data_IF_277799696685
#
_entry.id   IF_277799696685
#
_cell.length_a   1.000
_cell.length_b   1.000
_cell.length_c   1.000
_cell.angle_alpha   90.00
_cell.angle_beta   90.00
_cell.angle_gamma   90.00
#
_symmetry.space_group_name_H-M   'P 1'
#
loop_
_entity.id
_entity.type
_entity.pdbx_description
1 polymer ?
#
# COMPACT_ATOMS: atom_id res chain seq x y z
N UNK A 1 30.51 61.05 23.27
CA UNK A 1 29.13 61.14 23.27
C UNK A 1 28.88 60.32 21.84
N UNK A 2 27.86 60.34 22.06
CA UNK A 2 26.54 59.18 20.88
C UNK A 2 27.45 58.16 20.04
N UNK A 3 27.56 57.26 19.91
CA UNK A 3 27.91 56.52 18.50
C UNK A 3 25.82 56.27 17.83
N UNK A 4 26.27 56.79 16.40
CA UNK A 4 24.90 56.49 16.03
C UNK A 4 24.40 55.19 15.34
N UNK A 5 23.39 54.59 16.24
CA UNK A 5 22.92 53.43 15.13
C UNK A 5 22.18 53.64 14.32
N UNK A 6 22.51 53.22 12.81
CA UNK A 6 21.54 53.20 12.06
C UNK A 6 20.56 52.34 11.81
N UNK A 7 19.12 52.31 12.13
CA UNK A 7 18.39 51.84 11.48
C UNK A 7 18.18 51.77 10.05
N UNK A 8 18.61 50.56 9.48
CA UNK A 8 18.35 50.10 8.30
C UNK A 8 16.49 49.54 8.44
N UNK A 9 15.58 50.49 8.37
CA UNK A 9 14.52 49.76 8.03
C UNK A 9 14.29 48.67 7.41
N UNK A 10 13.78 47.65 8.24
CA UNK A 10 13.06 46.48 7.50
C UNK A 10 11.76 47.17 7.01
N UNK A 11 11.82 46.74 5.88
CA UNK A 11 10.44 47.01 5.24
C UNK A 11 9.35 45.94 5.67
N UNK A 12 8.80 45.77 6.42
CA UNK A 12 7.31 44.91 6.27
C UNK A 12 6.79 44.79 5.10
N UNK A 13 6.20 43.38 5.04
CA UNK A 13 5.55 43.07 4.44
C UNK A 13 4.09 43.94 4.34
N UNK A 14 3.46 44.10 3.02
CA UNK A 14 2.18 45.18 3.24
C UNK A 14 0.94 44.26 3.09
N UNK A 15 -0.45 44.15 3.20
CA UNK A 15 -1.46 43.67 3.50
C UNK A 15 -1.84 43.01 2.10
N UNK A 16 -1.91 44.06 1.30
CA UNK A 16 -1.61 43.57 -0.24
C UNK A 16 -0.76 42.90 -1.08
N UNK A 17 0.40 42.62 -0.30
CA UNK A 17 1.70 41.92 -1.08
C UNK A 17 1.50 40.23 -0.45
N UNK A 18 0.64 40.21 1.05
CA UNK A 18 0.62 39.67 1.67
C UNK A 18 -0.67 38.92 0.99
N UNK A 19 -1.98 39.59 0.71
CA UNK A 19 -2.76 38.48 -0.01
C UNK A 19 -2.44 37.95 -1.08
N UNK A 20 -1.53 38.59 -1.98
CA UNK A 20 -1.21 38.53 -3.05
C UNK A 20 -0.30 37.23 -3.32
N UNK A 21 0.37 36.59 -1.94
CA UNK A 21 1.48 35.84 -2.02
C UNK A 21 0.08 34.35 -1.43
N UNK A 22 -1.00 34.99 -0.53
CA UNK A 22 -2.12 33.41 -0.37
C UNK A 22 -2.56 33.45 -1.57
N UNK A 23 -3.11 34.37 -2.71
CA UNK A 23 -3.43 33.67 -3.97
C UNK A 23 -2.62 33.18 -4.71
N UNK A 24 -1.45 33.37 -4.30
CA UNK A 24 -0.31 31.94 -5.92
C UNK A 24 -0.56 31.29 -4.78
N UNK A 25 -0.37 31.15 -3.43
CA UNK A 25 -0.20 29.89 -2.92
C UNK A 25 -1.55 28.82 -3.12
N UNK A 26 -2.93 29.38 -2.81
CA UNK A 26 -3.99 28.60 -3.63
C UNK A 26 -3.94 28.63 -5.00
N UNK A 27 -3.62 29.34 -5.77
CA UNK A 27 -3.60 28.47 -6.84
C UNK A 27 -2.52 27.99 -7.29
N UNK A 28 -1.50 28.04 -6.66
CA UNK A 28 -0.53 26.45 -6.83
C UNK A 28 -1.09 25.49 -6.22
N UNK A 29 -2.07 25.22 -5.07
CA UNK A 29 -2.35 24.26 -4.45
C UNK A 29 -2.96 23.53 -5.09
N UNK A 30 -4.18 24.29 -5.70
CA UNK A 30 -5.35 23.52 -6.69
C UNK A 30 -4.73 22.75 -7.91
N UNK A 31 -3.46 23.61 -8.30
CA UNK A 31 -3.15 23.02 -9.52
C UNK A 31 -2.59 21.42 -8.95
N UNK A 32 -2.11 21.43 -8.04
CA UNK A 32 -0.82 19.96 -7.60
C UNK A 32 -1.72 19.13 -7.11
N UNK A 33 -3.06 19.38 -5.83
CA UNK A 33 -3.74 18.74 -5.56
C UNK A 33 -4.02 17.47 -6.16
N UNK A 34 -4.88 17.97 -7.54
CA UNK A 34 -6.18 16.56 -8.02
C UNK A 34 -4.45 15.11 -8.66
N UNK A 35 -3.52 15.75 -8.60
CA UNK A 35 -2.57 14.91 -9.00
C UNK A 35 -2.20 14.02 -7.84
N UNK A 36 -1.77 14.39 -6.51
CA UNK A 36 -1.91 13.49 -5.45
C UNK A 36 -2.35 12.00 -5.16
N UNK A 37 -3.72 12.88 -5.16
CA UNK A 37 -4.74 11.35 -5.11
C UNK A 37 -4.50 10.07 -6.07
N UNK A 38 -3.74 9.86 -7.28
CA UNK A 38 -3.21 9.19 -8.05
C UNK A 38 -2.21 8.28 -7.15
N UNK A 39 -1.11 9.60 -7.13
CA UNK A 39 0.53 9.41 -6.74
C UNK A 39 0.07 8.30 -5.11
N UNK A 40 -0.62 8.48 -4.64
CA UNK A 40 -1.10 8.38 -3.06
C UNK A 40 -1.86 6.90 -3.27
N UNK A 41 -2.43 6.74 -4.03
CA UNK A 41 -3.30 5.43 -4.02
C UNK A 41 -2.31 4.50 -5.18
N UNK A 42 -1.20 4.88 -6.08
CA UNK A 42 -0.17 3.94 -6.03
C UNK A 42 0.63 3.76 -5.11
N UNK A 43 1.01 5.10 -4.38
CA UNK A 43 1.95 4.44 -3.51
C UNK A 43 1.16 3.36 -2.53
N UNK A 44 0.06 3.41 -2.05
CA UNK A 44 -0.56 1.98 -1.02
C UNK A 44 -0.63 1.14 -1.50
N UNK A 45 -0.45 0.81 -2.83
CA UNK A 45 -1.47 -0.65 -3.19
C UNK A 45 0.14 -0.85 -3.60
N UNK A 46 1.63 -0.27 -3.96
CA UNK A 46 2.99 -1.06 -4.33
C UNK A 46 3.65 -1.49 -2.32
N UNK A 47 3.32 -0.57 -1.37
CA UNK A 47 3.47 -0.98 -0.35
C UNK A 47 2.92 -2.38 0.08
N UNK A 48 1.54 -2.50 -0.20
CA UNK A 48 0.90 -3.55 -0.07
C UNK A 48 1.80 -4.77 -0.34
N UNK A 49 1.40 -4.67 -2.04
CA UNK A 49 2.46 -5.59 -3.05
C UNK A 49 3.88 -6.20 -2.16
N UNK A 50 4.61 -5.33 -1.49
CA UNK A 50 5.62 -5.45 -1.21
C UNK A 50 5.78 -6.34 0.25
N UNK A 51 5.32 -5.91 0.96
CA UNK A 51 4.13 -6.48 2.25
C UNK A 51 4.21 -7.95 1.73
N UNK A 52 3.21 -8.36 1.45
CA UNK A 52 2.98 -9.32 0.56
C UNK A 52 3.83 -10.42 0.49
N UNK A 53 4.26 -9.76 -0.55
CA UNK A 53 5.50 -10.27 -1.47
C UNK A 53 6.62 -11.26 0.01
N UNK A 54 6.90 -10.25 0.99
CA UNK A 54 8.14 -10.12 1.77
C UNK A 54 7.26 -11.58 2.47
N UNK A 55 5.90 -11.04 3.04
CA UNK A 55 5.89 -12.15 3.96
C UNK A 55 5.57 -13.57 2.94
N UNK A 56 5.24 -13.83 2.10
CA UNK A 56 5.14 -14.98 1.35
C UNK A 56 6.63 -15.45 0.80
N UNK A 57 7.56 -14.87 0.67
CA UNK A 57 9.10 -15.21 0.73
C UNK A 57 9.06 -16.15 2.44
N UNK A 58 8.79 -14.97 3.62
CA UNK A 58 9.29 -15.60 4.56
C UNK A 58 8.59 -16.84 4.57
N UNK A 59 7.05 -16.77 4.40
CA UNK A 59 6.18 -17.76 4.50
C UNK A 59 7.23 -19.26 4.12
N UNK A 60 7.56 -19.20 2.77
CA UNK A 60 8.15 -19.92 2.22
C UNK A 60 9.33 -20.73 2.13
N UNK A 61 10.05 -19.24 3.31
CA UNK A 61 11.65 -19.94 4.02
C UNK A 61 11.64 -20.50 5.18
N UNK A 62 10.24 -20.66 6.13
CA UNK A 62 10.35 -20.53 7.60
C UNK A 62 9.52 -21.93 7.73
N UNK A 63 8.63 -22.68 6.36
CA UNK A 63 8.22 -23.59 5.82
C UNK A 63 9.54 -24.53 5.50
N UNK A 64 9.87 -24.18 4.30
CA UNK A 64 11.21 -24.93 3.75
C UNK A 64 12.71 -25.45 5.19
N UNK A 65 12.56 -24.39 6.22
CA UNK A 65 13.76 -24.03 6.98
C UNK A 65 13.54 -25.24 8.42
N UNK A 66 11.96 -24.55 8.36
CA UNK A 66 12.06 -24.88 10.53
C UNK A 66 10.49 -25.74 10.19
N UNK A 67 9.73 -26.19 8.85
CA UNK A 67 8.97 -27.07 8.96
C UNK A 67 7.33 -26.63 9.83
N UNK A 68 7.82 -25.10 9.76
CA UNK A 68 6.57 -24.39 10.44
C UNK A 68 5.69 -24.42 9.20
N UNK A 69 4.50 -24.43 9.20
CA UNK A 69 3.30 -24.06 8.81
C UNK A 69 2.69 -22.69 8.80
N UNK A 70 2.66 -21.88 7.53
CA UNK A 70 2.72 -20.73 7.55
C UNK A 70 1.18 -20.39 6.86
N UNK A 71 0.37 -19.42 6.63
CA UNK A 71 -1.19 -19.10 6.18
C UNK A 71 -0.84 -17.59 6.01
N UNK A 72 -1.29 -17.06 4.66
CA UNK A 72 -1.81 -15.90 4.28
C UNK A 72 -3.12 -15.82 4.33
N UNK A 73 -4.22 -15.31 4.96
CA UNK A 73 -5.72 -15.54 4.64
C UNK A 73 -6.54 -14.22 4.68
N UNK A 74 -6.60 -13.98 3.14
CA UNK A 74 -7.40 -12.79 3.01
C UNK A 74 -9.14 -12.90 2.99
N UNK A 75 -9.83 -12.28 3.30
CA UNK A 75 -10.93 -11.77 3.28
C UNK A 75 -11.42 -10.90 3.14
N UNK A 76 -12.59 -11.12 2.09
CA UNK A 76 -13.01 -10.41 1.10
C UNK A 76 -13.94 -8.90 2.59
N UNK A 77 -13.73 -7.68 1.86
CA UNK A 77 -14.23 -6.23 2.65
C UNK A 77 -13.35 -6.26 3.44
N UNK A 78 -11.95 -7.03 4.11
CA UNK A 78 -11.52 -6.34 5.32
C UNK A 78 -9.92 -5.36 4.82
N UNK A 79 -9.38 -4.25 5.17
CA UNK A 79 -8.64 -3.58 5.38
C UNK A 79 -7.42 -4.19 5.35
N UNK A 80 -7.12 -5.70 5.88
CA UNK A 80 -6.02 -6.51 6.12
C UNK A 80 -6.29 -7.96 5.86
N UNK A 81 -5.14 -8.55 5.83
CA UNK A 81 -4.91 -9.84 5.62
C UNK A 81 -4.32 -10.07 7.42
N UNK A 82 -4.74 -11.62 7.32
CA UNK A 82 -3.92 -12.34 8.31
C UNK A 82 -2.99 -13.46 8.07
N UNK A 83 -1.34 -13.29 9.37
CA UNK A 83 -0.67 -13.98 8.25
C UNK A 83 -0.70 -15.15 10.07
N UNK A 84 -1.03 -16.23 9.92
CA UNK A 84 -0.92 -17.39 10.51
C UNK A 84 0.47 -18.17 11.07
N UNK A 85 1.35 -18.26 11.63
CA UNK A 85 2.33 -18.35 11.77
C UNK A 85 1.88 -19.75 13.31
N UNK A 86 2.33 -21.09 12.91
CA UNK A 86 2.04 -21.61 13.90
C UNK A 86 1.00 -21.61 15.53
N UNK A 87 -0.24 -21.07 14.95
CA UNK A 87 -1.19 -20.76 16.08
C UNK A 87 -1.29 -19.55 16.02
N UNK A 88 -0.22 -18.35 15.79
CA UNK A 88 -0.37 -16.96 16.10
C UNK A 88 -0.91 -16.58 14.43
N UNK A 89 -1.74 -15.15 15.29
CA UNK A 89 -2.65 -14.82 13.97
C UNK A 89 -2.10 -13.57 14.20
N UNK A 90 -1.46 -12.58 12.94
CA UNK A 90 -1.23 -11.71 12.64
C UNK A 90 -1.82 -11.12 12.00
N UNK A 91 -2.45 -9.68 12.38
CA UNK A 91 -2.52 -8.81 11.12
C UNK A 91 -1.90 -7.47 10.86
N UNK A 92 -1.93 -7.45 8.97
CA UNK A 92 -1.19 -7.53 8.25
C UNK A 92 -2.07 -6.02 7.51
N UNK A 93 -1.68 -4.73 7.31
CA UNK A 93 -2.74 -3.98 6.64
C UNK A 93 -2.76 -3.99 5.08
N UNK A 94 -3.83 -4.05 4.43
CA UNK A 94 -3.60 -4.00 3.07
C UNK A 94 -4.71 -2.43 2.46
N UNK A 95 -3.08 -1.83 2.53
CA UNK A 95 -3.37 -0.42 2.01
C UNK A 95 -3.73 -0.19 0.63
N UNK A 96 -4.56 0.65 -0.09
CA UNK A 96 -4.89 0.35 -1.22
C UNK A 96 -5.55 -0.94 -2.42
N UNK A 97 -5.58 -1.77 -1.66
CA UNK A 97 -6.34 -3.55 -1.93
C UNK A 97 -6.91 -3.77 -1.63
N UNK A 98 -7.74 -4.73 -1.86
CA UNK A 98 -8.74 -5.42 -1.67
C UNK A 98 -9.08 -6.63 -2.10
N UNK A 99 -9.62 -7.73 -1.37
CA UNK A 99 -9.49 -9.39 -2.06
C UNK A 99 -10.93 -8.89 -3.11
N UNK A 100 -10.28 -9.37 -4.78
CA UNK A 100 -11.39 -10.22 -5.78
C UNK A 100 -12.40 -10.71 -5.28
N UNK A 101 -13.62 -10.57 -5.07
CA UNK A 101 -14.20 -11.31 -4.73
C UNK A 101 -15.78 -10.57 -4.51
N UNK A 102 -17.03 -11.34 -4.45
CA UNK A 102 -18.60 -10.68 -4.35
C UNK A 102 -18.64 -10.03 -3.03
N UNK A 103 -18.19 -8.48 -2.87
CA UNK A 103 -18.71 -7.70 -1.87
C UNK A 103 -19.92 -7.98 -0.81
N UNK A 104 -20.76 -8.90 -1.49
CA UNK A 104 -22.24 -9.21 -0.98
C UNK A 104 -21.66 -10.56 0.21
N UNK A 105 -20.93 -11.66 -0.26
CA UNK A 105 -20.43 -12.73 0.81
C UNK A 105 -19.59 -12.49 1.52
N UNK A 106 -19.86 -11.88 2.59
CA UNK A 106 -19.03 -11.98 4.45
C UNK A 106 -17.82 -13.20 4.57
N UNK A 107 -17.93 -14.17 3.78
CA UNK A 107 -17.46 -15.38 3.85
C UNK A 107 -16.32 -16.10 2.86
N UNK A 108 -16.48 -14.94 1.73
CA UNK A 108 -15.05 -14.94 0.72
C UNK A 108 -13.68 -15.10 1.34
N UNK A 109 -12.83 -16.10 1.32
CA UNK A 109 -11.50 -15.77 2.00
C UNK A 109 -10.82 -16.73 0.85
N UNK A 110 -9.08 -16.34 0.56
CA UNK A 110 -8.43 -16.65 -0.06
C UNK A 110 -7.49 -17.09 1.04
N UNK A 111 -6.71 -18.27 0.48
CA UNK A 111 -5.60 -18.71 1.62
C UNK A 111 -4.54 -19.51 0.94
N UNK A 112 -3.11 -18.53 0.77
CA UNK A 112 -2.26 -19.03 0.70
C UNK A 112 -1.43 -19.87 1.84
N UNK A 113 -0.98 -21.35 1.47
CA UNK A 113 -0.19 -22.10 2.30
C UNK A 113 0.80 -22.01 2.49
N UNK A 114 1.90 -22.53 2.93
CA UNK A 114 3.17 -23.17 2.85
C UNK A 114 3.55 -24.09 4.10
N UNK A 115 3.84 -25.46 4.00
CA UNK A 115 4.19 -26.42 5.10
C UNK A 115 4.43 -27.27 4.29
N UNK A 116 4.00 -28.77 4.95
CA UNK A 116 4.26 -30.16 3.92
C UNK A 116 3.05 -30.04 2.78
N UNK A 117 2.08 -29.92 2.65
CA UNK A 117 1.38 -29.69 1.73
C UNK A 117 0.84 -28.41 1.22
N UNK A 118 2.16 -27.76 0.79
CA UNK A 118 2.49 -26.69 0.10
C UNK A 118 1.71 -26.94 -1.32
N UNK A 119 0.76 -26.44 -2.00
CA UNK A 119 0.34 -26.33 -3.56
C UNK A 119 1.48 -26.23 -4.08
N UNK A 120 1.28 -26.74 -5.61
CA UNK A 120 2.12 -27.01 -7.01
C UNK A 120 2.21 -25.07 -7.50
N UNK A 121 0.55 -24.54 -7.26
CA UNK A 121 0.38 -23.43 -7.28
C UNK A 121 -0.64 -23.37 -6.80
N UNK A 122 -0.84 -21.72 -6.06
CA UNK A 122 -1.72 -21.27 -5.50
C UNK A 122 -1.39 -19.60 -5.78
N UNK A 123 -3.16 -18.45 -5.93
CA UNK A 123 -3.04 -17.33 -6.48
C UNK A 123 -4.18 -16.52 -5.55
N UNK A 124 -3.80 -15.46 -5.49
CA UNK A 124 -4.69 -14.50 -4.63
C UNK A 124 -5.13 -13.27 -6.32
N UNK A 125 -6.26 -12.70 -5.88
CA UNK A 125 -6.64 -11.56 -6.60
C UNK A 125 -6.75 -10.44 -5.81
N UNK A 126 -6.47 -9.52 -6.13
CA UNK A 126 -6.83 -8.13 -5.12
C UNK A 126 -7.22 -7.23 -6.35
N UNK A 127 -8.21 -6.78 -5.70
CA UNK A 127 -8.64 -5.20 -6.61
C UNK A 127 -7.85 -4.24 -6.14
N UNK A 128 -7.41 -3.20 -7.26
CA UNK A 128 -6.43 -1.71 -6.73
C UNK A 128 -7.53 -0.53 -6.85
N UNK A 129 -7.11 0.70 -6.96
CA UNK A 129 -7.74 1.66 -7.62
C UNK A 129 -7.82 1.77 -9.04
N UNK A 130 -9.16 2.60 -9.18
CA UNK A 130 -9.33 2.47 -10.62
C UNK A 130 -9.39 1.33 -11.66
N UNK A 131 -9.88 -0.04 -10.94
CA UNK A 131 -10.37 -1.38 -11.44
C UNK A 131 -8.80 -2.06 -11.81
N UNK A 132 -7.68 -1.66 -11.50
CA UNK A 132 -6.49 -2.65 -11.28
C UNK A 132 -6.63 -3.94 -10.70
N UNK A 133 -6.14 -4.95 -11.43
CA UNK A 133 -6.35 -6.15 -10.66
C UNK A 133 -5.01 -6.98 -10.73
N UNK A 134 -4.38 -7.42 -9.59
CA UNK A 134 -3.29 -7.78 -9.34
C UNK A 134 -3.69 -9.12 -8.70
N UNK A 135 -2.81 -9.99 -9.55
CA UNK A 135 -3.06 -11.58 -9.24
C UNK A 135 -1.60 -11.76 -8.76
N UNK A 136 -1.48 -12.06 -7.21
CA UNK A 136 -0.52 -12.91 -6.64
C UNK A 136 -0.33 -14.43 -7.11
N UNK A 137 0.86 -14.55 -7.40
CA UNK A 137 1.24 -16.31 -7.53
C UNK A 137 2.00 -16.22 -6.57
N UNK A 138 2.03 -17.75 -6.04
CA UNK A 138 2.88 -18.09 -5.05
C UNK A 138 2.87 -19.87 -5.50
N UNK A 139 4.35 -20.16 -5.45
CA UNK A 139 4.37 -21.63 -5.90
C UNK A 139 5.88 -22.21 -5.69
N UNK A 140 5.22 -23.96 -4.91
CA UNK A 140 6.20 -24.11 -4.33
C UNK A 140 7.74 -24.37 -5.02
N UNK A 141 8.75 -23.66 -4.07
CA UNK A 141 9.93 -23.75 -5.06
C UNK A 141 10.65 -22.79 -5.99
N UNK A 142 9.46 -21.84 -6.04
CA UNK A 142 9.04 -20.59 -7.17
C UNK A 142 8.95 -19.40 -6.35
N UNK A 143 9.96 -18.16 -6.88
CA UNK A 143 9.61 -16.83 -5.76
C UNK A 143 8.14 -16.49 -6.31
N UNK A 144 7.93 -15.74 -5.40
CA UNK A 144 6.19 -15.18 -5.72
C UNK A 144 5.99 -13.94 -6.97
N UNK A 145 5.39 -14.35 -7.75
CA UNK A 145 5.44 -13.59 -8.91
C UNK A 145 3.68 -12.07 -8.47
N UNK A 146 3.67 -10.97 -9.09
CA UNK A 146 2.57 -10.30 -9.20
C UNK A 146 2.44 -10.18 -10.46
N UNK A 147 1.24 -10.47 -10.79
CA UNK A 147 0.82 -10.08 -12.67
C UNK A 147 -0.41 -8.61 -12.13
N UNK A 148 -0.02 -7.27 -13.24
CA UNK A 148 -0.92 -6.47 -13.14
C UNK A 148 -1.96 -6.40 -14.36
N UNK A 149 -3.10 -6.83 -14.45
CA UNK A 149 -4.10 -6.72 -15.07
C UNK A 149 -4.88 -5.42 -14.77
N UNK A 150 -4.81 -4.17 -16.00
CA UNK A 150 -5.22 -2.90 -15.60
C UNK A 150 -5.28 -2.09 -17.23
N UNK A 151 -5.86 -1.28 -18.16
CA UNK A 151 -5.66 -0.64 -19.09
C UNK A 151 -4.90 0.62 -18.68
N UNK A 152 -3.59 0.66 -18.75
CA UNK A 152 -2.85 2.06 -18.37
C UNK A 152 -3.37 2.73 -19.74
N UNK A 153 -4.15 3.80 -19.07
CA UNK A 153 -4.91 4.84 -19.28
C UNK A 153 -3.66 6.02 -18.64
#
# INVERSE_FOLDING_TARGET
>A
MKGSWSTEGEAGFTLLETMAVLLLVVLLASLVFPHFDLVYSRWQEKTALLQILRDLKEAESEAAGRGREMRLVFLAGKPYYQLELGGTVLRRPLPGLTLAGEEEAGDEKTVIKFGAETPEEQAVVLLGAKGRVYRVLAAKGRPPEVFVNGEGG
#
